data_IF_923029765773
#
_entry.id   IF_923029765773
#
_cell.length_a   1.000
_cell.length_b   1.000
_cell.length_c   1.000
_cell.angle_alpha   90.00
_cell.angle_beta   90.00
_cell.angle_gamma   90.00
#
_symmetry.space_group_name_H-M   'P 1'
#
loop_
_entity.id
_entity.type
_entity.pdbx_description
1 polymer ?
#
# COMPACT_ATOMS: atom_id res chain seq x y z
N UNK A 1 -15.02 -9.52 -4.53
CA UNK A 1 -14.72 -10.09 -2.97
C UNK A 1 -14.02 -8.80 -2.05
N UNK A 2 -14.42 -8.00 -1.24
CA UNK A 2 -13.74 -6.83 -0.83
C UNK A 2 -12.47 -7.56 -0.04
N UNK A 3 -11.84 -6.00 -0.14
CA UNK A 3 -10.06 -6.74 0.61
C UNK A 3 -9.61 -5.53 1.41
N UNK A 4 -9.18 -6.32 2.77
CA UNK A 4 -8.70 -5.50 4.06
C UNK A 4 -7.28 -5.57 3.48
N UNK A 5 -6.60 -4.24 3.07
CA UNK A 5 -5.56 -4.03 3.14
C UNK A 5 -4.83 -3.50 4.45
N UNK A 6 -4.05 -4.28 5.24
CA UNK A 6 -3.59 -3.89 6.40
C UNK A 6 -2.24 -2.78 6.06
N UNK A 7 -2.43 -1.36 6.26
CA UNK A 7 -1.39 -0.48 5.78
C UNK A 7 -0.29 -0.21 6.27
N UNK A 8 0.80 -0.97 5.65
CA UNK A 8 2.39 -0.70 5.98
C UNK A 8 2.20 -1.68 6.92
N UNK A 9 1.45 -3.13 6.94
CA UNK A 9 0.92 -4.06 8.59
C UNK A 9 -0.31 -3.34 8.95
N UNK A 10 -0.41 -4.10 10.16
CA UNK A 10 -1.01 -3.42 11.24
C UNK A 10 -0.73 -2.53 12.09
N UNK A 11 -0.12 -1.32 11.31
CA UNK A 11 0.82 -0.09 11.75
C UNK A 11 0.32 0.42 13.19
N UNK A 12 -1.24 0.50 13.35
CA UNK A 12 -1.75 0.92 14.90
C UNK A 12 -1.31 0.29 15.90
N UNK A 13 -0.62 -1.38 15.86
CA UNK A 13 -0.04 -2.03 17.07
C UNK A 13 1.31 -2.45 16.53
N UNK A 14 1.81 -2.08 15.20
CA UNK A 14 3.32 -2.73 15.68
C UNK A 14 3.87 -1.62 14.23
N UNK A 15 5.69 -1.46 14.65
CA UNK A 15 5.89 -0.81 13.36
C UNK A 15 5.62 -1.31 12.12
N UNK A 16 5.37 0.27 11.56
CA UNK A 16 5.43 -0.22 10.18
C UNK A 16 5.71 0.08 9.17
N UNK A 17 5.75 -1.44 7.77
CA UNK A 17 6.85 -1.16 7.03
C UNK A 17 7.25 -3.05 7.12
N UNK A 18 7.18 -3.60 8.65
CA UNK A 18 8.15 -4.43 9.51
C UNK A 18 7.63 -5.92 9.24
N UNK A 19 8.57 -6.80 9.33
CA UNK A 19 8.18 -8.09 9.26
C UNK A 19 6.64 -8.37 10.54
N UNK A 20 6.82 -8.07 11.54
CA UNK A 20 5.90 -8.00 12.45
C UNK A 20 4.62 -7.17 12.51
N UNK A 21 4.68 -5.95 12.17
CA UNK A 21 3.45 -5.36 11.62
C UNK A 21 2.39 -5.94 10.30
N UNK A 22 3.80 -6.94 9.50
CA UNK A 22 2.67 -7.35 8.21
C UNK A 22 2.21 -9.22 8.59
N UNK A 23 2.60 -9.63 9.27
CA UNK A 23 2.69 -10.49 9.74
C UNK A 23 1.21 -10.49 11.10
N UNK A 24 1.16 -9.41 12.06
CA UNK A 24 -0.05 -9.16 12.62
C UNK A 24 -1.04 -8.86 11.75
N UNK A 25 -0.82 -7.86 11.06
CA UNK A 25 -1.95 -7.89 10.02
C UNK A 25 -3.05 -8.76 9.02
N UNK A 26 -1.85 -9.99 9.08
CA UNK A 26 -2.39 -11.55 8.23
C UNK A 26 -3.35 -11.84 9.40
N UNK A 27 -2.69 -11.87 10.78
CA UNK A 27 -3.10 -12.77 11.66
C UNK A 27 -4.58 -12.05 12.47
N UNK A 28 -4.42 -10.90 12.33
CA UNK A 28 -5.74 -10.29 12.47
C UNK A 28 -7.08 -10.00 11.35
N UNK A 29 -6.50 -11.09 10.48
CA UNK A 29 -7.24 -11.35 8.72
C UNK A 29 -7.42 -10.84 7.93
N UNK A 30 -6.40 -9.83 8.01
CA UNK A 30 -6.23 -9.10 6.80
C UNK A 30 -6.29 -9.92 5.54
N UNK A 31 -6.89 -10.07 4.37
CA UNK A 31 -6.60 -10.33 3.53
C UNK A 31 -6.04 -9.44 2.23
N UNK A 32 -5.28 -8.47 2.31
CA UNK A 32 -4.41 -7.92 1.69
C UNK A 32 -3.57 -7.27 2.52
N UNK A 33 -2.08 -6.65 1.92
CA UNK A 33 -0.84 -5.80 2.75
C UNK A 33 -0.87 -4.77 1.73
N UNK A 34 -0.87 -3.66 1.91
CA UNK A 34 -0.13 -2.56 1.30
C UNK A 34 0.98 -2.12 2.09
N UNK A 35 1.96 -1.77 1.56
CA UNK A 35 3.76 -1.52 2.00
C UNK A 35 4.21 -0.24 0.41
N UNK A 36 5.21 0.12 1.23
CA UNK A 36 5.84 1.37 0.85
C UNK A 36 7.53 1.05 -0.18
N UNK A 37 7.68 1.14 -1.28
CA UNK A 37 9.21 0.86 -1.94
C UNK A 37 10.06 2.13 -1.68
N UNK A 38 11.20 1.79 -1.42
CA UNK A 38 11.88 2.36 -1.70
C UNK A 38 13.36 1.81 -2.08
N UNK A 39 14.37 3.05 -2.38
CA UNK A 39 15.87 2.19 -2.65
C UNK A 39 17.28 2.49 -1.70
N UNK A 40 18.06 1.77 -1.39
CA UNK A 40 18.77 1.61 -0.70
C UNK A 40 20.49 2.76 -1.74
N UNK A 41 21.70 3.01 -0.55
CA UNK A 41 22.11 3.64 -1.24
C UNK A 41 23.01 2.70 -2.37
N UNK A 42 23.25 1.74 -2.04
CA UNK A 42 23.50 0.12 -2.95
C UNK A 42 22.67 -0.47 -3.93
N UNK A 43 21.11 0.26 -4.20
CA UNK A 43 20.28 -0.28 -5.31
C UNK A 43 19.71 -1.33 -4.63
N UNK A 44 19.47 -1.60 -3.04
CA UNK A 44 18.39 -2.60 -2.63
C UNK A 44 16.78 -2.02 -2.43
N UNK A 45 16.05 -2.75 -2.58
CA UNK A 45 14.86 -2.82 -2.50
C UNK A 45 14.25 -2.55 -1.07
N UNK A 46 13.65 -1.57 -0.23
CA UNK A 46 13.55 -2.05 0.72
C UNK A 46 12.21 -1.25 1.32
N UNK A 47 11.62 -1.63 2.75
CA UNK A 47 10.31 -1.28 2.86
C UNK A 47 10.14 0.08 3.48
N UNK A 48 9.70 1.34 3.05
CA UNK A 48 9.62 2.35 4.10
C UNK A 48 8.71 3.34 3.38
N UNK A 49 8.28 4.36 4.30
CA UNK A 49 7.21 5.06 3.51
C UNK A 49 8.30 6.59 3.50
N UNK A 50 8.45 7.05 5.15
CA UNK A 50 8.87 8.63 4.88
C UNK A 50 9.68 8.79 3.42
N UNK A 51 10.43 10.18 3.30
CA UNK A 51 11.09 10.51 2.65
C UNK A 51 13.03 10.49 3.57
N UNK A 52 12.37 10.58 5.01
CA UNK A 52 13.40 10.83 6.25
C UNK A 52 12.85 9.84 7.38
N UNK A 53 14.43 10.12 8.08
CA UNK A 53 14.28 8.58 9.14
C UNK A 53 13.74 9.48 10.62
N UNK A 54 13.10 10.89 10.33
CA UNK A 54 12.26 11.43 11.82
C UNK A 54 11.43 10.93 12.24
N UNK A 55 10.18 10.77 12.17
CA UNK A 55 9.09 10.44 12.08
C UNK A 55 9.47 8.63 12.82
N UNK A 56 9.53 8.06 12.27
CA UNK A 56 9.39 6.59 12.98
C UNK A 56 10.97 5.71 13.14
N UNK A 57 12.00 6.66 12.84
CA UNK A 57 13.38 6.29 13.34
C UNK A 57 13.55 7.17 14.48
N UNK A 58 13.50 8.48 14.44
CA UNK A 58 13.78 9.77 15.55
C UNK A 58 15.38 10.23 15.67
N UNK A 59 15.41 9.78 14.18
CA UNK A 59 16.89 10.91 13.44
C UNK A 59 17.39 11.77 12.42
N UNK A 60 18.18 12.02 12.21
CA UNK A 60 17.86 13.00 10.70
C UNK A 60 18.77 11.68 9.70
N UNK A 61 18.59 11.73 8.36
CA UNK A 61 19.23 10.57 7.34
C UNK A 61 17.61 10.46 6.59
N UNK A 62 18.24 9.88 5.54
CA UNK A 62 17.14 9.23 4.46
C UNK A 62 17.67 7.48 4.02
N UNK A 63 16.63 6.93 3.40
CA UNK A 63 16.81 5.15 2.96
C UNK A 63 18.48 5.10 1.93
N UNK A 64 18.29 6.31 1.02
CA UNK A 64 19.20 6.73 -0.10
C UNK A 64 20.64 7.11 0.42
N UNK A 65 20.65 7.46 1.59
CA UNK A 65 21.93 7.57 2.43
C UNK A 65 22.69 6.47 2.23
N UNK A 66 22.10 5.38 2.76
CA UNK A 66 22.56 4.18 3.57
C UNK A 66 22.86 3.26 2.60
N UNK A 67 23.64 1.90 2.39
CA UNK A 67 23.43 0.77 2.32
C UNK A 67 22.92 -0.14 3.24
N UNK A 68 22.30 -1.36 2.45
CA UNK A 68 21.17 -2.23 2.87
C UNK A 68 21.99 -2.45 4.65
N UNK A 69 22.72 -2.93 4.54
CA UNK A 69 24.21 -3.48 5.60
C UNK A 69 24.36 -2.57 6.50
N UNK A 70 24.55 -0.66 6.48
CA UNK A 70 24.65 0.46 7.18
C UNK A 70 23.28 0.56 8.02
N UNK A 71 22.05 0.22 6.93
CA UNK A 71 20.90 0.48 7.66
C UNK A 71 20.07 -0.58 8.61
N UNK A 72 21.04 -1.56 8.79
CA UNK A 72 20.60 -2.49 10.31
C UNK A 72 20.84 -2.20 11.77
N UNK A 73 21.52 -1.09 11.68
CA UNK A 73 21.80 -0.25 13.05
C UNK A 73 20.37 0.52 13.40
N UNK A 74 19.14 0.66 12.31
CA UNK A 74 18.35 1.48 12.83
C UNK A 74 17.19 0.70 12.81
N UNK A 75 16.41 1.29 14.06
CA UNK A 75 14.91 0.66 13.74
C UNK A 75 13.88 1.35 13.56
N UNK A 76 12.61 1.08 13.10
CA UNK A 76 11.71 1.76 13.02
C UNK A 76 10.52 1.54 14.26
N UNK A 77 10.36 2.60 14.79
CA UNK A 77 9.45 2.60 16.36
C UNK A 77 8.07 2.34 15.95
N UNK A 78 7.59 1.99 16.78
CA UNK A 78 5.72 2.27 16.86
C UNK A 78 5.82 3.29 18.31
N UNK A 79 5.40 4.55 18.27
CA UNK A 79 5.14 5.16 19.36
C UNK A 79 4.27 4.60 20.89
N UNK A 80 3.10 4.55 20.39
CA UNK A 80 1.49 4.05 20.83
C UNK A 80 2.39 2.96 21.52
N UNK A 81 3.35 1.27 21.22
CA UNK A 81 2.86 0.16 21.67
C UNK A 81 4.29 -0.09 22.29
N UNK A 82 5.55 0.83 22.52
CA UNK A 82 6.95 0.83 22.87
C UNK A 82 7.58 -0.20 21.78
N UNK A 83 7.15 -0.54 20.31
CA UNK A 83 7.96 -1.85 19.92
C UNK A 83 8.77 -0.78 18.93
N UNK A 84 9.63 -2.30 18.76
CA UNK A 84 10.66 -1.69 17.36
C UNK A 84 10.97 -2.80 16.61
N UNK A 85 11.53 -2.57 15.36
CA UNK A 85 11.44 -3.70 14.90
C UNK A 85 12.46 -3.01 13.19
N UNK A 86 13.14 -4.06 12.62
CA UNK A 86 14.42 -3.58 11.39
C UNK A 86 13.32 -3.30 10.27
N UNK A 87 14.12 -2.07 9.46
CA UNK A 87 14.18 -2.33 7.96
C UNK A 87 13.89 -3.34 7.27
N UNK A 88 12.87 -4.01 6.50
CA UNK A 88 13.00 -5.13 5.98
C UNK A 88 13.63 -4.86 4.04
N UNK A 89 13.84 -5.80 3.61
CA UNK A 89 14.21 -5.92 2.36
C UNK A 89 13.03 -6.08 1.83
N UNK A 90 12.33 -5.73 0.57
CA UNK A 90 11.44 -5.93 -0.63
C UNK A 90 11.34 -7.42 -0.77
N UNK A 91 12.24 -7.87 -1.37
CA UNK A 91 12.83 -9.06 -1.54
C UNK A 91 12.34 -10.37 -0.58
N UNK A 92 12.61 -10.09 0.91
CA UNK A 92 12.20 -10.87 2.22
C UNK A 92 11.39 -10.38 2.23
N UNK A 93 10.28 -9.50 2.82
CA UNK A 93 9.08 -9.42 1.88
C UNK A 93 8.32 -10.59 1.04
N UNK A 94 8.65 -10.42 -0.34
CA UNK A 94 7.55 -11.11 -1.48
C UNK A 94 8.16 -12.71 -0.72
N UNK A 95 9.51 -12.91 -0.17
CA UNK A 95 10.07 -14.33 -0.19
C UNK A 95 9.03 -14.85 1.07
N UNK A 96 8.70 -14.31 2.09
CA UNK A 96 7.88 -14.52 3.41
C UNK A 96 6.35 -15.18 2.88
N UNK A 97 6.11 -13.33 2.16
CA UNK A 97 4.42 -13.34 2.21
C UNK A 97 3.90 -14.08 0.43
N UNK A 98 4.69 -13.66 -0.27
CA UNK A 98 4.29 -13.61 -1.87
C UNK A 98 3.81 -14.71 -1.97
N UNK A 99 4.06 -16.05 -1.14
CA UNK A 99 3.41 -17.34 -1.31
C UNK A 99 2.18 -17.71 -0.93
N UNK A 100 1.60 -16.66 -0.25
CA UNK A 100 0.24 -16.48 0.67
C UNK A 100 -1.06 -16.50 0.08
N UNK A 101 -2.23 -16.85 0.25
CA UNK A 101 -3.33 -16.00 -0.91
C UNK A 101 -3.91 -14.58 -0.13
N UNK A 102 -2.71 -13.94 -0.59
CA UNK A 102 -3.35 -12.37 0.03
C UNK A 102 -3.55 -11.39 -1.53
N UNK A 103 -3.34 -10.35 -1.08
CA UNK A 103 -3.66 -9.53 -1.87
C UNK A 103 -2.52 -8.62 -2.01
N UNK A 104 -1.42 -7.47 -2.85
CA UNK A 104 -1.05 -6.85 -2.50
C UNK A 104 -0.27 -5.75 -3.41
N UNK A 105 -0.74 -4.76 -2.73
CA UNK A 105 -0.73 -2.89 -2.57
C UNK A 105 0.57 -2.69 -2.46
N UNK A 106 1.56 -2.23 -3.78
CA UNK A 106 2.63 -1.87 -3.53
C UNK A 106 3.01 -0.69 -4.13
N UNK A 107 3.16 0.66 -2.94
CA UNK A 107 3.22 1.67 -3.67
C UNK A 107 4.94 2.22 -4.16
N UNK A 108 4.82 2.84 -4.85
CA UNK A 108 5.76 3.29 -5.47
C UNK A 108 6.30 4.65 -4.83
N UNK A 109 7.15 4.84 -4.09
CA UNK A 109 7.41 6.41 -3.61
C UNK A 109 8.89 7.25 -4.35
N UNK A 110 9.09 6.58 -5.38
CA UNK A 110 10.33 7.14 -6.03
C UNK A 110 9.96 6.33 -7.51
N UNK A 111 10.72 6.82 -8.70
CA UNK A 111 10.62 6.14 -9.90
C UNK A 111 11.53 4.70 -9.57
N UNK A 112 10.73 3.53 -9.36
CA UNK A 112 11.28 2.38 -9.26
C UNK A 112 10.49 1.25 -9.85
N UNK A 113 9.73 1.37 -11.41
CA UNK A 113 8.96 0.54 -11.80
C UNK A 113 9.70 -0.40 -12.46
N UNK A 114 11.10 -0.13 -12.75
CA UNK A 114 11.14 -1.34 -13.53
C UNK A 114 12.12 -2.64 -12.50
N UNK A 115 12.87 -2.14 -10.76
CA UNK A 115 13.25 -2.91 -10.45
C UNK A 115 11.91 -3.66 -9.55
N UNK A 116 10.90 -2.81 -9.34
CA UNK A 116 10.00 -3.11 -8.56
C UNK A 116 9.52 -4.60 -9.76
N UNK A 117 8.71 -3.99 -10.72
CA UNK A 117 8.37 -5.18 -11.41
C UNK A 117 8.91 -6.55 -11.66
N UNK A 118 10.99 -6.30 -11.61
CA UNK A 118 11.72 -7.58 -11.94
C UNK A 118 11.85 -8.64 -10.72
N UNK A 119 11.40 -7.52 -9.81
CA UNK A 119 11.12 -8.22 -8.21
C UNK A 119 9.85 -8.97 -8.31
N UNK A 120 8.81 -8.20 -9.05
CA UNK A 120 7.34 -9.00 -8.79
C UNK A 120 7.20 -10.30 -9.29
N UNK A 121 8.16 -10.16 -10.88
CA UNK A 121 7.83 -11.19 -11.75
C UNK A 121 8.38 -12.43 -11.46
N UNK A 122 9.63 -12.41 -10.88
CA UNK A 122 10.43 -13.09 -10.41
C UNK A 122 9.99 -13.85 -9.06
N UNK A 123 9.05 -13.38 -7.80
CA UNK A 123 8.19 -14.10 -7.05
C UNK A 123 6.52 -14.32 -7.54
N UNK A 124 6.68 -14.13 -8.73
CA UNK A 124 5.41 -14.59 -9.74
C UNK A 124 3.83 -13.94 -8.99
N UNK A 125 3.99 -12.40 -8.59
CA UNK A 125 3.46 -11.42 -8.08
C UNK A 125 1.90 -10.96 -9.28
N UNK A 126 2.32 -11.29 -10.16
CA UNK A 126 1.51 -10.68 -11.03
C UNK A 126 -0.49 -10.78 -10.74
N UNK A 127 -0.74 -11.71 -10.42
CA UNK A 127 -2.29 -11.52 -10.34
C UNK A 127 -2.48 -11.33 -8.89
N UNK A 128 -1.56 -11.16 -7.78
CA UNK A 128 -1.76 -10.97 -6.42
C UNK A 128 -2.08 -9.18 -6.17
N UNK A 129 -0.52 -8.92 -6.82
CA UNK A 129 -0.03 -7.44 -6.40
C UNK A 129 -0.68 -6.49 -7.86
N UNK A 130 -0.94 -5.42 -7.05
CA UNK A 130 -1.05 -3.97 -7.69
C UNK A 130 0.20 -2.68 -7.21
N UNK A 131 0.51 -2.70 -8.38
CA UNK A 131 1.59 -1.37 -8.33
C UNK A 131 0.70 0.02 -8.40
N UNK A 132 0.95 0.73 -7.04
CA UNK A 132 0.64 2.36 -7.02
C UNK A 132 1.14 3.24 -6.35
N UNK A 133 0.60 4.82 -7.01
CA UNK A 133 1.71 5.69 -6.51
C UNK A 133 0.64 6.77 -6.56
N UNK A 134 1.03 7.73 -6.05
CA UNK A 134 0.36 9.56 -5.80
C UNK A 134 1.08 10.08 -6.91
N UNK A 135 1.96 9.57 -7.83
CA UNK A 135 3.04 10.31 -9.15
C UNK A 135 2.56 9.66 -10.47
N UNK A 136 1.46 10.13 -11.07
CA UNK A 136 1.32 9.41 -12.30
C UNK A 136 1.90 9.03 -13.23
N UNK A 137 3.50 9.35 -13.22
CA UNK A 137 4.08 9.25 -14.08
C UNK A 137 4.57 8.12 -13.43
N UNK A 138 4.71 7.65 -12.72
CA UNK A 138 5.59 6.22 -12.10
C UNK A 138 4.53 5.28 -12.72
N UNK A 139 3.38 5.35 -12.44
CA UNK A 139 2.06 3.86 -12.49
C UNK A 139 1.88 4.21 -14.27
N UNK A 140 2.38 5.24 -14.91
CA UNK A 140 2.14 5.52 -16.25
C UNK A 140 3.84 4.68 -16.78
N UNK A 141 5.36 5.15 -15.98
CA UNK A 141 5.83 4.26 -16.33
C UNK A 141 6.05 2.59 -16.32
N UNK A 142 5.18 1.97 -15.16
CA UNK A 142 4.79 0.74 -15.05
C UNK A 142 3.99 0.11 -16.33
N UNK A 143 3.23 1.03 -16.79
CA UNK A 143 2.18 0.28 -18.07
C UNK A 143 2.74 0.42 -19.69
N UNK A 144 3.91 1.29 -19.44
CA UNK A 144 4.74 1.56 -20.55
C UNK A 144 5.68 0.51 -20.77
N UNK A 145 6.63 0.10 -19.64
CA UNK A 145 7.45 -1.49 -19.36
C UNK A 145 6.60 -2.33 -19.73
N UNK A 146 5.44 -2.45 -18.93
CA UNK A 146 4.53 -4.06 -18.68
C UNK A 146 2.92 -3.74 -18.54
N UNK A 147 2.41 -3.51 -19.75
CA UNK A 147 0.82 -3.24 -20.09
C UNK A 147 0.00 -4.13 -19.31
N UNK A 148 0.64 -5.09 -19.14
CA UNK A 148 -0.55 -6.55 -18.11
C UNK A 148 -0.37 -6.27 -16.86
N UNK A 149 0.88 -5.46 -16.33
CA UNK A 149 0.38 -5.00 -14.94
C UNK A 149 -0.38 -4.32 -14.53
N UNK A 150 -1.16 -4.84 -13.20
CA UNK A 150 -2.45 -4.09 -12.94
C UNK A 150 -1.70 -2.60 -11.93
N UNK A 151 -2.27 -1.54 -12.10
CA UNK A 151 -2.19 -0.44 -11.33
C UNK A 151 -3.25 0.18 -10.97
N UNK A 152 -2.79 1.53 -9.88
CA UNK A 152 -3.99 2.00 -8.94
C UNK A 152 -3.34 3.35 -9.00
N UNK A 153 -3.99 4.53 -9.28
CA UNK A 153 -4.08 5.76 -9.08
C UNK A 153 -4.02 6.17 -7.23
N UNK A 154 -2.93 6.98 -6.49
CA UNK A 154 -3.65 7.09 -5.42
C UNK A 154 -3.76 8.63 -5.72
N UNK A 155 -5.18 9.00 -4.87
CA UNK A 155 -5.33 10.50 -5.37
C UNK A 155 -6.25 10.49 -4.10
N UNK A 156 -6.06 12.71 -3.72
CA UNK A 156 -6.64 12.81 -2.49
C UNK A 156 -8.59 12.72 -2.93
N UNK A 157 -8.55 13.92 -3.84
CA UNK A 157 -10.07 14.11 -4.29
C UNK A 157 -10.01 13.74 -5.96
N UNK A 158 -10.87 12.89 -6.58
CA UNK A 158 -11.42 12.26 -7.77
C UNK A 158 -11.84 13.46 -8.54
N UNK A 159 -10.86 14.04 -10.14
CA UNK A 159 -11.31 15.02 -10.87
C UNK A 159 -11.69 14.50 -12.31
N UNK A 160 -11.79 15.24 -13.08
CA UNK A 160 -12.18 14.66 -14.57
C UNK A 160 -10.88 13.95 -15.20
N UNK A 161 -9.70 14.95 -14.62
CA UNK A 161 -8.45 15.17 -15.57
C UNK A 161 -7.81 14.09 -14.70
N UNK A 162 -7.38 13.31 -13.13
CA UNK A 162 -7.07 12.24 -13.08
C UNK A 162 -8.49 11.19 -14.04
N UNK A 163 -9.28 11.23 -14.09
CA UNK A 163 -9.90 10.20 -15.18
C UNK A 163 -9.87 9.92 -16.09
N UNK A 164 -9.41 11.33 -16.47
CA UNK A 164 -8.48 11.07 -18.54
C UNK A 164 -7.47 10.47 -18.04
N UNK A 165 -6.57 11.01 -16.74
CA UNK A 165 -4.95 10.20 -16.89
C UNK A 165 -5.40 8.81 -16.85
N UNK A 166 -5.94 8.55 -15.57
CA UNK A 166 -6.11 7.05 -15.70
C UNK A 166 -6.39 5.97 -16.45
N UNK A 167 -7.43 6.60 -17.41
CA UNK A 167 -8.04 5.73 -18.31
C UNK A 167 -7.30 6.33 -19.68
N UNK A 168 -6.26 6.89 -19.72
CA UNK A 168 -5.55 7.17 -20.85
C UNK A 168 -4.21 6.01 -20.92
N UNK A 169 -3.97 5.33 -19.66
CA UNK A 169 -3.19 4.31 -19.61
C UNK A 169 -3.95 2.90 -18.98
N UNK A 170 -4.74 3.15 -19.44
CA UNK A 170 -5.55 1.84 -18.70
C UNK A 170 -5.58 1.02 -17.53
N UNK A 171 -5.65 2.62 -16.42
CA UNK A 171 -5.33 1.82 -15.01
C UNK A 171 -6.65 1.34 -14.31
N UNK A 172 -6.79 0.21 -13.49
CA UNK A 172 -7.71 -0.63 -13.24
C UNK A 172 -8.35 0.06 -12.08
N UNK A 173 -7.29 0.29 -11.35
CA UNK A 173 -8.14 0.82 -10.12
C UNK A 173 -7.69 2.62 -9.18
N UNK A 174 -8.59 3.35 -9.26
CA UNK A 174 -8.82 4.14 -8.85
C UNK A 174 -8.40 4.17 -7.03
N UNK A 175 -8.17 4.83 -6.72
CA UNK A 175 -7.50 5.39 -4.89
C UNK A 175 -7.65 5.70 -4.64
N UNK A 176 -8.89 7.04 -4.00
CA UNK A 176 -9.66 8.26 -3.42
C UNK A 176 -9.30 8.22 -2.03
N UNK A 177 -8.92 9.07 -1.60
CA UNK A 177 -9.19 9.48 -0.19
C UNK A 177 -10.31 9.46 0.58
N UNK A 178 -10.30 8.48 1.50
CA UNK A 178 -11.43 8.37 2.42
C UNK A 178 -12.45 9.00 2.51
N UNK A 179 -12.56 10.46 2.81
CA UNK A 179 -13.19 11.41 3.34
C UNK A 179 -14.10 12.27 2.45
N UNK A 180 -12.99 11.60 0.70
CA UNK A 180 -14.20 12.10 -0.32
C UNK A 180 -14.99 10.82 -1.02
N UNK A 181 -14.85 9.85 -0.32
CA UNK A 181 -15.95 8.73 -0.86
C UNK A 181 -17.35 9.05 -0.35
N UNK A 182 -18.13 8.90 -1.67
CA UNK A 182 -19.84 8.80 -1.44
C UNK A 182 -20.03 7.48 -2.05
N UNK A 183 -21.49 7.02 -1.84
CA UNK A 183 -22.06 6.32 -2.54
C UNK A 183 -22.32 6.61 -4.03
N UNK A 184 -22.99 7.75 -3.84
CA UNK A 184 -22.82 8.61 -5.84
C UNK A 184 -21.77 8.26 -6.35
N UNK A 185 -20.06 8.74 -5.77
CA UNK A 185 -19.20 8.85 -6.45
C UNK A 185 -18.62 7.26 -6.71
N UNK A 186 -18.90 6.48 -5.90
CA UNK A 186 -18.31 4.95 -5.89
C UNK A 186 -19.30 3.96 -6.91
N UNK A 187 -20.33 4.66 -7.08
CA UNK A 187 -21.71 3.84 -8.01
C UNK A 187 -20.92 4.17 -9.74
N UNK A 188 -20.56 5.66 -9.46
CA UNK A 188 -19.85 6.55 -11.11
C UNK A 188 -18.88 5.68 -11.30
N UNK A 189 -18.13 5.73 -10.49
CA UNK A 189 -16.83 5.21 -10.74
C UNK A 189 -16.81 3.76 -11.13
N UNK A 190 -17.27 3.04 -10.30
CA UNK A 190 -17.82 1.86 -11.04
C UNK A 190 -18.16 1.49 -12.73
N UNK A 191 -19.20 2.31 -12.59
CA UNK A 191 -19.47 2.57 -13.83
C UNK A 191 -19.14 2.64 -15.27
N UNK A 192 -18.16 3.36 -14.91
CA UNK A 192 -16.69 3.48 -15.77
C UNK A 192 -15.66 2.52 -15.57
N UNK A 193 -15.67 1.14 -14.77
CA UNK A 193 -15.15 -0.03 -15.07
C UNK A 193 -14.25 -0.04 -13.59
N UNK A 194 -14.02 1.34 -13.03
CA UNK A 194 -12.64 1.02 -11.70
C UNK A 194 -12.99 0.03 -10.65
N UNK A 195 -12.06 -0.54 -10.07
CA UNK A 195 -11.63 -0.87 -8.96
C UNK A 195 -11.81 0.46 -7.82
N UNK A 196 -12.30 0.20 -6.94
CA UNK A 196 -12.48 1.70 -6.22
C UNK A 196 -11.43 1.12 -4.81
N UNK A 197 -10.90 1.37 -4.26
CA UNK A 197 -9.92 1.20 -3.15
C UNK A 197 -9.44 2.50 -2.27
N UNK A 198 -10.21 2.59 -0.93
CA UNK A 198 -9.76 3.73 0.05
C UNK A 198 -8.85 3.79 0.49
N UNK A 199 -8.37 4.48 1.11
CA UNK A 199 -6.78 5.13 2.05
C UNK A 199 -6.93 6.49 2.44
N UNK A 200 -6.53 6.53 3.45
CA UNK A 200 -6.17 8.04 4.30
C UNK A 200 -7.50 7.54 5.55
N UNK A 201 -7.89 6.12 6.23
CA UNK A 201 -8.77 5.99 6.43
C UNK A 201 -8.61 5.93 8.26
N UNK A 202 -7.95 7.34 8.88
CA UNK A 202 -7.99 7.81 9.89
C UNK A 202 -8.73 7.14 11.25
N UNK A 203 -9.83 7.14 10.95
CA UNK A 203 -10.68 6.73 12.05
C UNK A 203 -11.90 5.80 11.84
N UNK A 204 -12.84 5.44 12.74
CA UNK A 204 -14.00 4.24 12.63
C UNK A 204 -14.82 4.77 11.57
N UNK A 205 -15.08 6.77 11.52
CA UNK A 205 -16.19 6.35 11.06
C UNK A 205 -16.01 6.95 9.58
N UNK A 206 -14.92 7.11 9.11
CA UNK A 206 -14.19 6.74 8.04
C UNK A 206 -14.23 5.44 7.39
N UNK A 207 -13.78 4.78 8.22
CA UNK A 207 -13.80 3.37 7.69
C UNK A 207 -15.67 2.87 7.74
N UNK A 208 -15.94 3.19 8.26
CA UNK A 208 -18.07 3.02 8.02
C UNK A 208 -17.86 3.29 6.90
N UNK A 209 -18.00 4.36 7.06
CA UNK A 209 -18.84 5.37 5.91
C UNK A 209 -17.92 4.83 4.24
N UNK A 210 -16.57 4.77 4.26
CA UNK A 210 -16.47 4.02 2.98
C UNK A 210 -16.84 2.50 2.55
N UNK A 211 -17.33 2.14 3.48
CA UNK A 211 -17.23 0.50 3.55
C UNK A 211 -18.94 0.28 2.85
N UNK A 212 -19.82 1.32 3.91
CA UNK A 212 -20.86 1.24 3.60
C UNK A 212 -21.67 1.90 1.96
N UNK A 213 -20.53 2.87 1.75
CA UNK A 213 -20.44 3.63 0.15
C UNK A 213 -20.52 2.11 -0.65
N UNK A 214 -19.77 1.21 -0.46
CA UNK A 214 -19.71 -0.18 -1.30
C UNK A 214 -18.31 0.15 -2.12
N UNK A 215 -17.03 0.54 -1.48
CA UNK A 215 -15.71 0.60 -1.92
C UNK A 215 -15.22 -0.74 -2.39
N UNK A 216 -14.68 -1.42 -3.09
CA UNK A 216 -13.86 -2.68 -3.30
C UNK A 216 -12.96 -3.16 -2.18
N UNK A 217 -11.94 -2.36 -1.39
CA UNK A 217 -11.46 -2.28 -0.25
C UNK A 217 -10.59 -0.80 0.50
N UNK A 218 -9.85 -1.20 1.27
CA UNK A 218 -9.91 -0.10 2.25
C UNK A 218 -8.35 -0.55 2.42
N UNK A 219 -7.42 0.55 2.89
CA UNK A 219 -6.08 0.46 2.97
C UNK A 219 -6.31 0.87 4.69
N UNK A 220 -6.06 0.51 5.94
CA UNK A 220 -6.48 0.51 7.31
C UNK A 220 -5.35 0.05 8.08
N UNK A 221 -4.48 0.78 9.33
CA UNK A 221 -4.15 0.57 10.32
C UNK A 221 -4.07 -0.35 11.21
N UNK A 222 -5.62 -0.58 11.58
CA UNK A 222 -6.55 -1.69 12.38
C UNK A 222 -7.54 -2.13 11.76
N UNK A 223 -6.85 -3.30 10.98
CA UNK A 223 -7.64 -4.57 10.51
C UNK A 223 -8.69 -4.94 10.99
N UNK A 224 -8.22 -5.32 12.21
CA UNK A 224 -9.18 -5.82 13.19
C UNK A 224 -10.71 -5.71 13.47
N UNK A 225 -10.79 -3.84 13.18
CA UNK A 225 -11.88 -3.18 13.75
C UNK A 225 -12.65 -3.11 12.22
N UNK A 226 -12.06 -3.16 11.02
CA UNK A 226 -12.75 -2.89 9.45
C UNK A 226 -13.47 -4.70 9.46
N UNK A 227 -12.44 -5.75 10.10
CA UNK A 227 -12.99 -6.60 9.89
C UNK A 227 -14.21 -7.09 10.26
N UNK A 228 -13.93 -7.04 11.94
CA UNK A 228 -15.09 -6.81 13.06
C UNK A 228 -16.35 -6.01 12.81
N UNK A 229 -16.23 -4.64 12.24
CA UNK A 229 -17.79 -4.46 11.53
C UNK A 229 -17.96 -4.96 10.66
N UNK A 230 -17.36 -5.93 9.31
CA UNK A 230 -17.37 -6.15 7.88
C UNK A 230 -18.68 -7.56 9.17
N UNK A 231 -18.08 -8.51 9.84
CA UNK A 231 -18.48 -9.68 10.33
C UNK A 231 -20.25 -9.35 11.14
N UNK A 232 -20.58 -8.03 11.65
CA UNK A 232 -21.68 -7.76 12.31
C UNK A 232 -22.61 -6.84 10.86
N UNK A 233 -22.38 -6.38 9.73
CA UNK A 233 -23.22 -6.66 8.57
C UNK A 233 -23.51 -7.16 7.58
N UNK A 234 -23.01 -8.48 7.89
CA UNK A 234 -23.47 -10.01 7.21
C UNK A 234 -24.55 -10.18 8.55
#
# INVERSE_FOLDING_TARGET
MFVVYAHRGASEYAPENTMSSFQLGVHMGANGIETDVRRTKDGVLVLFHDGDFKRVIGCEGCIADYTYEELMQFHVKNEKTDTKDIIVKFEDFLRYLGFRDLHFAIELKEDLAEETIALLDRYNMKDKAIITSFKFDYIKRVKELRPDWRIGYLVKEVTEEILSDLASIGGEQLCPQAKYVTAENVEAWHGMGYNVRAWGVANFDLMKNAYDCGVDGMTVNFPDQLISYMVKKQ
#
